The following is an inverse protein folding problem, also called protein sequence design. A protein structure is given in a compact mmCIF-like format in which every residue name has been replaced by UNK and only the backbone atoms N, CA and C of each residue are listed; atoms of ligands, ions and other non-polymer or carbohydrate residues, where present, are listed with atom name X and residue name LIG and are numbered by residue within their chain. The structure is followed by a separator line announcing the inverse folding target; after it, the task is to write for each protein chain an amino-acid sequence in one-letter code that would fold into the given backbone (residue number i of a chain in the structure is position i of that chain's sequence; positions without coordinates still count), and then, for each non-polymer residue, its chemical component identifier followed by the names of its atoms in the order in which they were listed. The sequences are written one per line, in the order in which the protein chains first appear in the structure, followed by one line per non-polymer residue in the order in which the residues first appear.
data_IF_331797599077
#
_entry.id   IF_331797599077
#
_cell.length_a   1.000
_cell.length_b   1.000
_cell.length_c   1.000
_cell.angle_alpha   90.00
_cell.angle_beta   90.00
_cell.angle_gamma   90.00
#
_symmetry.space_group_name_H-M   'P 1'
#
loop_
_entity.id
_entity.type
_entity.pdbx_description
1 polymer ?
#
# COMPACT_ATOMS: atom_id res chain seq x y z
N UNK A 1 -33.73 16.42 23.93
CA UNK A 1 -32.76 16.35 22.68
C UNK A 1 -31.40 16.22 23.73
N UNK A 2 -31.32 14.55 23.64
CA UNK A 2 -29.89 13.95 24.40
C UNK A 2 -28.88 13.90 23.95
N UNK A 3 -28.07 15.70 24.25
CA UNK A 3 -26.33 15.43 23.60
C UNK A 3 -26.02 13.59 24.07
N UNK A 4 -25.68 13.22 22.95
CA UNK A 4 -24.45 12.16 23.61
C UNK A 4 -23.42 12.22 23.13
N UNK A 5 -22.90 13.17 24.81
CA UNK A 5 -22.23 13.04 24.76
C UNK A 5 -19.89 12.16 24.23
N UNK A 6 -20.15 12.21 23.17
CA UNK A 6 -19.66 11.22 22.39
C UNK A 6 -18.44 11.68 21.93
N UNK A 7 -17.82 11.42 23.82
CA UNK A 7 -16.16 11.71 24.09
C UNK A 7 -15.95 10.81 23.47
N UNK A 8 -14.62 11.51 22.02
CA UNK A 8 -13.63 11.17 21.08
C UNK A 8 -12.26 10.91 22.22
N UNK A 9 -12.18 9.21 22.92
CA UNK A 9 -10.93 9.35 23.37
C UNK A 9 -10.05 9.24 22.39
N UNK A 10 -8.67 9.90 23.14
CA UNK A 10 -7.39 10.27 22.33
C UNK A 10 -6.34 9.12 22.71
N UNK A 11 -5.77 8.92 21.91
CA UNK A 11 -4.17 8.12 22.37
C UNK A 11 -3.62 8.67 22.79
N UNK A 12 -2.72 8.23 23.83
CA UNK A 12 -1.74 9.31 24.88
C UNK A 12 -0.49 9.77 23.68
N UNK A 13 -0.15 8.95 23.31
CA UNK A 13 0.81 9.15 21.78
C UNK A 13 0.29 8.91 20.06
N UNK A 14 0.44 10.14 19.59
CA UNK A 14 0.50 10.17 18.28
C UNK A 14 1.75 9.82 17.79
N UNK A 15 1.95 8.87 16.89
CA UNK A 15 2.79 8.77 16.21
C UNK A 15 2.87 9.58 14.25
N UNK A 16 4.13 10.55 14.03
CA UNK A 16 3.64 10.88 13.16
C UNK A 16 3.62 10.00 11.71
N UNK A 17 2.63 9.76 10.76
CA UNK A 17 3.10 8.76 10.08
C UNK A 17 4.06 9.46 8.60
N UNK A 18 4.60 10.83 8.60
CA UNK A 18 5.89 10.85 7.54
C UNK A 18 7.18 10.90 8.25
N UNK A 19 7.38 11.62 9.34
CA UNK A 19 9.02 11.61 10.35
C UNK A 19 8.99 10.44 11.33
N UNK A 20 8.15 10.03 11.88
CA UNK A 20 8.28 8.98 12.64
C UNK A 20 7.73 9.54 13.99
N UNK A 21 8.04 10.96 14.40
CA UNK A 21 8.43 11.50 15.40
C UNK A 21 7.00 10.99 16.45
N UNK A 22 7.08 10.81 17.44
CA UNK A 22 6.06 10.92 18.56
C UNK A 22 6.16 12.03 19.48
N UNK A 23 4.56 12.32 19.28
CA UNK A 23 4.39 13.79 20.29
C UNK A 23 3.09 13.45 20.96
N UNK A 24 2.82 14.28 21.96
CA UNK A 24 1.68 14.01 22.76
C UNK A 24 0.37 14.55 21.86
N UNK A 25 -1.00 15.00 21.67
CA UNK A 25 -2.30 15.20 20.99
C UNK A 25 -2.07 16.54 21.52
N UNK A 26 -1.61 17.10 22.26
CA UNK A 26 -1.75 18.23 23.26
C UNK A 26 -1.04 19.33 22.30
N UNK A 27 0.11 18.59 22.07
CA UNK A 27 1.29 19.14 21.40
C UNK A 27 1.00 19.55 19.45
N UNK A 28 0.04 19.19 19.30
CA UNK A 28 -0.27 18.78 18.16
C UNK A 28 -0.41 20.40 17.31
N UNK A 29 0.32 20.90 15.81
CA UNK A 29 0.12 22.27 15.55
C UNK A 29 -1.05 22.35 14.39
N UNK A 30 -1.75 23.20 14.69
CA UNK A 30 -3.10 23.02 13.68
C UNK A 30 -2.20 23.97 12.40
N UNK A 31 -3.02 23.94 10.81
CA UNK A 31 -2.68 24.60 9.57
C UNK A 31 -3.53 25.70 9.35
N UNK A 32 -3.05 26.85 9.15
CA UNK A 32 -4.14 27.91 8.81
C UNK A 32 -4.82 28.15 8.04
N UNK A 33 -5.62 28.48 7.93
CA UNK A 33 -7.20 28.39 7.06
C UNK A 33 -6.55 29.31 5.58
N UNK A 34 -6.82 30.54 6.31
CA UNK A 34 -6.51 32.33 5.68
C UNK A 34 -5.00 32.19 4.66
N UNK A 35 -5.76 32.78 3.92
CA UNK A 35 -4.41 33.31 2.29
C UNK A 35 -3.46 34.05 2.88
N UNK A 36 -3.21 35.17 3.65
CA UNK A 36 -2.62 35.87 4.41
C UNK A 36 -1.55 35.35 5.61
N UNK A 37 -1.54 33.74 5.76
CA UNK A 37 -0.80 33.42 6.84
C UNK A 37 -0.22 32.11 5.71
N UNK A 38 0.16 32.69 4.72
CA UNK A 38 1.22 31.77 4.07
C UNK A 38 2.49 31.49 4.69
N UNK A 39 3.61 30.36 3.81
CA UNK A 39 5.30 30.67 4.01
C UNK A 39 5.44 29.76 5.36
N UNK A 40 5.27 28.57 5.26
CA UNK A 40 5.65 28.02 6.76
C UNK A 40 6.78 27.46 6.22
N UNK A 41 8.02 27.99 7.63
CA UNK A 41 9.52 28.08 7.37
C UNK A 41 9.92 26.62 7.29
N UNK A 42 9.48 25.58 7.67
CA UNK A 42 9.73 23.98 7.26
C UNK A 42 9.64 23.48 5.81
N UNK A 43 8.36 24.26 5.20
CA UNK A 43 7.87 23.53 3.65
C UNK A 43 8.45 24.05 2.74
N UNK A 44 8.74 23.61 1.67
CA UNK A 44 9.45 23.87 0.28
C UNK A 44 8.80 24.89 -0.59
N UNK A 45 7.23 25.20 -0.39
CA UNK A 45 6.42 25.60 -0.71
C UNK A 45 5.97 26.31 -0.55
N UNK A 46 6.15 27.60 -1.00
CA UNK A 46 5.81 29.30 -0.44
C UNK A 46 4.42 29.07 -0.08
N UNK A 47 3.80 28.59 -0.99
CA UNK A 47 1.66 28.48 -0.62
C UNK A 47 1.42 27.66 0.59
N UNK A 48 2.43 26.75 1.11
CA UNK A 48 1.75 26.40 2.18
C UNK A 48 1.54 27.37 3.39
N UNK A 49 0.58 26.73 3.63
CA UNK A 49 -0.06 27.61 5.56
C UNK A 49 0.77 27.36 6.35
N UNK A 50 0.64 28.32 7.23
CA UNK A 50 1.57 28.56 8.30
C UNK A 50 0.81 27.52 9.38
N UNK A 51 1.78 26.91 9.77
CA UNK A 51 1.44 25.63 11.21
C UNK A 51 1.33 26.64 12.92
N UNK A 52 0.55 26.36 13.54
CA UNK A 52 0.41 27.18 14.62
C UNK A 52 0.16 26.60 15.80
N UNK A 53 0.23 26.75 17.16
CA UNK A 53 -0.45 26.15 18.09
C UNK A 53 -1.66 27.23 18.51
N UNK A 54 -2.35 26.39 18.59
CA UNK A 54 -3.71 26.69 19.13
C UNK A 54 -3.74 27.28 20.12
N UNK A 55 -4.16 28.46 20.43
CA UNK A 55 -4.48 28.86 21.82
C UNK A 55 -6.22 29.46 21.99
N UNK A 56 -6.91 29.59 20.56
CA UNK A 56 -8.19 29.69 20.63
C UNK A 56 -8.86 28.73 20.12
N UNK A 57 -10.19 28.65 20.58
CA UNK A 57 -11.05 27.44 20.02
C UNK A 57 -12.54 27.84 20.06
N UNK A 58 -13.68 27.38 18.89
CA UNK A 58 -14.67 27.53 18.64
C UNK A 58 -15.23 26.55 19.52
N UNK A 59 -16.82 26.60 20.30
CA UNK A 59 -17.56 25.59 20.62
C UNK A 59 -17.79 24.40 20.16
N UNK A 60 -17.20 23.82 18.99
CA UNK A 60 -17.25 22.88 18.18
C UNK A 60 -15.74 22.11 18.04
N UNK A 61 -14.97 22.92 18.86
CA UNK A 61 -13.25 22.68 19.01
C UNK A 61 -12.98 22.80 17.65
N UNK A 62 -13.09 23.60 16.96
CA UNK A 62 -11.93 24.45 15.45
C UNK A 62 -11.07 25.21 16.11
N UNK A 63 -10.03 25.13 15.97
CA UNK A 63 -9.10 26.39 16.12
C UNK A 63 -9.45 27.54 15.31
N UNK A 64 -9.01 28.55 16.03
CA UNK A 64 -9.23 29.92 15.51
C UNK A 64 -7.60 30.36 14.88
N UNK A 65 -7.00 30.61 14.06
CA UNK A 65 -6.36 31.61 13.60
C UNK A 65 -6.35 33.10 13.62
N UNK A 66 -4.97 33.24 13.70
CA UNK A 66 -4.99 35.07 13.63
C UNK A 66 -5.52 35.54 12.51
N UNK A 67 -6.05 35.46 11.73
CA UNK A 67 -7.30 36.03 11.36
C UNK A 67 -8.98 35.72 10.87
N UNK A 68 -9.26 34.88 12.25
CA UNK A 68 -10.33 34.71 12.59
C UNK A 68 -10.87 33.25 11.78
N UNK A 69 -10.54 33.04 11.14
CA UNK A 69 -11.11 31.83 10.59
C UNK A 69 -11.04 30.37 11.11
N UNK A 70 -11.70 29.45 11.01
CA UNK A 70 -11.78 28.11 11.56
C UNK A 70 -10.82 27.18 11.06
N UNK A 71 -10.01 26.22 11.62
CA UNK A 71 -8.75 25.85 11.21
C UNK A 71 -8.83 24.34 11.87
N UNK A 72 -9.21 23.39 11.18
CA UNK A 72 -9.20 22.34 11.23
C UNK A 72 -8.34 21.02 11.06
N UNK A 73 -7.37 21.55 10.22
CA UNK A 73 -6.39 20.63 9.67
C UNK A 73 -5.31 20.40 10.89
N UNK A 74 -4.87 19.32 10.76
CA UNK A 74 -3.45 19.16 12.12
C UNK A 74 -2.08 18.59 11.78
N UNK A 75 -1.17 19.34 12.04
CA UNK A 75 0.38 19.18 11.15
C UNK A 75 0.86 18.40 12.45
N UNK A 76 2.28 17.92 12.00
CA UNK A 76 3.06 16.97 12.97
C UNK A 76 3.83 18.75 13.69
N UNK A 77 4.66 18.76 15.20
CA UNK A 77 5.40 19.86 15.34
C UNK A 77 6.61 19.74 15.10
N UNK A 78 6.96 18.41 14.61
CA UNK A 78 8.56 18.26 14.03
C UNK A 78 8.53 18.36 12.60
N UNK A 79 7.67 17.52 12.10
CA UNK A 79 8.16 18.20 10.74
C UNK A 79 7.17 18.69 9.80
N UNK A 80 5.91 19.34 10.24
CA UNK A 80 5.05 20.63 10.24
C UNK A 80 4.02 19.76 8.88
N UNK A 81 4.51 18.10 8.52
CA UNK A 81 3.54 17.77 7.16
C UNK A 81 2.16 17.26 7.97
N UNK A 82 1.08 17.40 7.66
CA UNK A 82 -0.05 17.18 7.79
C UNK A 82 -0.35 15.53 8.45
N UNK A 83 -1.15 15.47 9.34
CA UNK A 83 -1.13 14.40 10.13
C UNK A 83 -2.93 14.41 10.81
N UNK A 84 -3.36 13.49 9.70
CA UNK A 84 -4.98 13.11 9.58
C UNK A 84 -5.89 12.99 11.50
N UNK A 85 -6.15 13.84 11.50
CA UNK A 85 -7.47 13.67 12.78
C UNK A 85 -7.31 11.94 13.24
N UNK A 86 -7.89 11.13 11.96
CA UNK A 86 -8.06 9.90 12.54
C UNK A 86 -6.49 9.18 13.26
N UNK A 87 -5.56 9.72 13.03
CA UNK A 87 -4.40 8.72 14.02
C UNK A 87 -4.38 9.73 15.42
N UNK A 88 -5.37 10.36 16.17
CA UNK A 88 -5.50 10.68 17.21
C UNK A 88 -6.40 10.00 18.29
N UNK A 89 -7.47 9.49 16.97
CA UNK A 89 -8.56 8.77 17.87
C UNK A 89 -8.26 7.46 18.25
N UNK A 90 -8.12 6.50 19.18
CA UNK A 90 -8.04 5.83 20.08
C UNK A 90 -8.83 4.45 19.28
N UNK A 91 -7.84 4.34 18.18
CA UNK A 91 -7.98 3.42 17.09
C UNK A 91 -6.70 2.95 16.55
N UNK A 92 -5.81 1.25 16.46
CA UNK A 92 -4.78 0.76 16.37
C UNK A 92 -4.50 1.26 15.04
N UNK A 93 -3.45 1.86 14.80
CA UNK A 93 -3.04 2.27 13.33
C UNK A 93 -1.89 0.23 12.62
N UNK A 94 -2.48 0.36 11.21
CA UNK A 94 -1.87 -0.87 10.65
C UNK A 94 -0.69 0.07 9.84
N UNK A 95 0.67 0.03 10.12
CA UNK A 95 1.33 0.58 8.96
C UNK A 95 1.63 -0.34 7.44
N UNK A 96 1.28 -0.21 6.50
CA UNK A 96 1.56 -1.23 5.32
C UNK A 96 2.54 -0.39 4.24
N UNK A 97 3.53 -0.92 4.02
CA UNK A 97 4.12 -1.07 2.87
C UNK A 97 4.29 -1.85 1.60
N UNK A 98 4.14 -1.15 0.52
CA UNK A 98 4.38 -1.63 -0.77
C UNK A 98 5.38 -1.03 -1.70
N UNK A 99 6.51 -2.14 -1.67
CA UNK A 99 7.74 -2.46 -2.53
C UNK A 99 7.77 -3.04 -3.27
N UNK A 100 9.05 -2.56 -4.29
CA UNK A 100 9.16 -3.49 -5.24
C UNK A 100 9.91 -3.31 -6.31
N UNK A 101 10.63 -3.58 -7.40
CA UNK A 101 10.78 -2.88 -8.56
C UNK A 101 10.21 -2.02 -9.30
N UNK A 102 10.90 -1.19 -10.30
CA UNK A 102 9.94 0.32 -10.97
C UNK A 102 9.52 -1.12 -12.01
N UNK A 103 8.37 -0.45 -12.89
CA UNK A 103 7.63 -1.55 -13.70
C UNK A 103 6.64 -2.22 -13.46
N UNK A 104 7.05 -2.97 -12.06
CA UNK A 104 6.43 -4.19 -11.09
C UNK A 104 4.58 -4.40 -11.10
N UNK A 105 4.53 -2.78 -11.23
CA UNK A 105 3.26 -2.97 -11.10
C UNK A 105 2.44 -2.74 -9.66
N UNK A 106 3.38 -2.15 -8.74
CA UNK A 106 3.07 -1.40 -7.72
C UNK A 106 1.71 -0.40 -7.82
N UNK A 107 1.61 0.40 -8.41
CA UNK A 107 0.67 1.51 -8.62
C UNK A 107 -0.49 0.68 -9.24
N UNK A 108 -1.10 -0.06 -9.92
CA UNK A 108 -1.88 -0.94 -10.04
C UNK A 108 -2.57 -2.11 -9.18
N UNK A 109 -1.32 -2.51 -8.39
CA UNK A 109 -1.60 -3.11 -7.82
C UNK A 109 -2.71 -2.64 -6.08
N UNK A 110 -1.58 -1.23 -5.99
CA UNK A 110 -2.42 -0.18 -5.31
C UNK A 110 -3.96 0.21 -5.74
N UNK A 111 -3.88 0.56 -7.19
CA UNK A 111 -5.36 1.49 -7.71
C UNK A 111 -6.58 0.16 -7.37
N UNK A 112 -6.09 -1.23 -7.78
CA UNK A 112 -6.76 -2.33 -7.99
C UNK A 112 -7.32 -2.63 -6.23
N UNK A 113 -6.50 -3.08 -5.62
CA UNK A 113 -6.67 -3.62 -4.61
C UNK A 113 -7.49 -2.24 -3.54
N UNK A 114 -7.62 -1.20 -3.92
CA UNK A 114 -8.16 0.04 -2.52
C UNK A 114 -9.45 -0.10 -3.57
N UNK A 115 -9.61 0.28 -5.02
CA UNK A 115 -11.03 0.09 -5.38
C UNK A 115 -11.64 -1.36 -5.05
N UNK A 116 -11.05 -2.26 -5.04
CA UNK A 116 -12.07 -3.40 -5.17
C UNK A 116 -12.26 -4.02 -3.44
N UNK A 117 -10.95 -3.23 -2.68
CA UNK A 117 -11.70 -3.19 -1.33
C UNK A 117 -13.11 -2.73 -0.86
N UNK A 118 -12.98 -1.31 -1.51
CA UNK A 118 -14.33 -0.80 -1.23
C UNK A 118 -15.49 -1.35 -1.24
N UNK A 119 -15.42 -1.84 -2.26
CA UNK A 119 -16.55 -2.96 -3.14
C UNK A 119 -17.22 -4.26 -2.23
N UNK A 120 -15.97 -4.89 -2.29
CA UNK A 120 -15.92 -6.26 -1.49
C UNK A 120 -16.17 -6.50 -0.53
N UNK A 121 -15.64 -5.65 0.62
CA UNK A 121 -15.71 -5.81 1.65
C UNK A 121 -16.89 -5.09 2.72
N UNK A 122 -17.63 -4.52 2.25
CA UNK A 122 -19.10 -4.03 2.70
C UNK A 122 -19.77 -5.55 2.33
N UNK A 123 -19.95 -5.46 1.04
CA UNK A 123 -20.65 -6.94 0.44
C UNK A 123 -20.39 -8.34 1.12
N UNK A 124 -19.49 -8.38 1.30
CA UNK A 124 -18.84 -10.23 1.43
C UNK A 124 -18.20 -9.95 2.76
N UNK A 125 -17.45 -8.85 3.46
CA UNK A 125 -17.51 -9.64 4.98
C UNK A 125 -18.15 -8.44 5.99
N UNK A 126 -19.12 -7.64 5.42
CA UNK A 126 -19.51 -6.86 6.52
C UNK A 126 -18.64 -5.69 6.99
N UNK A 127 -17.96 -5.37 6.52
CA UNK A 127 -16.60 -4.15 6.85
C UNK A 127 -16.91 -3.39 6.08
N UNK A 128 -17.15 -1.90 6.58
CA UNK A 128 -16.63 -0.44 6.06
C UNK A 128 -15.70 -0.49 5.89
N UNK A 129 -15.39 0.19 4.42
CA UNK A 129 -13.77 0.41 3.65
C UNK A 129 -13.78 2.00 3.44
N UNK A 130 -13.43 3.07 4.36
CA UNK A 130 -13.65 4.47 3.99
C UNK A 130 -12.63 5.21 3.80
N UNK A 131 -12.34 6.13 3.13
CA UNK A 131 -11.29 7.42 3.05
C UNK A 131 -11.70 8.35 4.28
N UNK A 132 -11.20 7.97 5.28
CA UNK A 132 -10.98 9.39 6.59
C UNK A 132 -10.53 10.47 6.27
N UNK A 133 -9.37 10.68 5.39
CA UNK A 133 -9.01 11.95 4.65
C UNK A 133 -9.13 11.65 3.21
N UNK A 134 -9.60 12.42 2.44
CA UNK A 134 -9.62 12.17 0.76
C UNK A 134 -8.46 12.89 0.22
N UNK A 135 -8.03 13.93 0.78
CA UNK A 135 -7.29 14.73 0.25
C UNK A 135 -5.63 14.09 0.32
N UNK A 136 -5.44 13.30 1.84
CA UNK A 136 -4.40 12.22 1.65
C UNK A 136 -4.52 11.33 0.23
N UNK A 137 -5.49 10.86 -0.31
CA UNK A 137 -5.62 9.99 -0.93
C UNK A 137 -5.82 10.15 -2.79
N UNK A 138 -5.52 11.28 -3.00
CA UNK A 138 -6.20 12.15 -3.82
C UNK A 138 -4.82 11.39 -5.20
N UNK A 139 -4.07 10.59 -4.89
CA UNK A 139 -2.92 9.76 -5.81
C UNK A 139 -3.72 8.88 -6.42
N UNK A 140 -4.35 8.11 -5.07
CA UNK A 140 -4.52 6.59 -5.05
C UNK A 140 -5.79 6.78 -6.30
N UNK A 141 -6.75 8.21 -5.55
CA UNK A 141 -8.29 8.41 -6.26
C UNK A 141 -7.68 8.75 -8.14
N UNK A 142 -6.45 9.30 -8.53
CA UNK A 142 -6.42 10.03 -9.85
C UNK A 142 -5.80 8.23 -10.27
N UNK A 143 -4.97 7.33 -9.86
CA UNK A 143 -4.91 6.12 -10.23
C UNK A 143 -6.55 4.99 -10.45
N UNK A 144 -7.01 5.25 -9.83
CA UNK A 144 -8.57 4.86 -9.58
C UNK A 144 -9.55 4.90 -10.84
N UNK A 145 -9.27 6.93 -10.85
CA UNK A 145 -10.14 7.42 -11.92
C UNK A 145 -9.32 7.15 -13.30
N UNK A 146 -8.44 7.12 -13.42
CA UNK A 146 -6.84 6.25 -14.20
C UNK A 146 -7.56 5.34 -15.15
N UNK A 147 -7.46 3.89 -14.24
CA UNK A 147 -7.87 2.71 -15.08
C UNK A 147 -9.59 2.41 -15.54
N UNK A 148 -10.58 3.08 -14.14
CA UNK A 148 -11.54 2.46 -14.16
C UNK A 148 -12.65 3.17 -14.31
N UNK A 149 -12.87 4.71 -14.67
CA UNK A 149 -13.86 5.54 -14.42
C UNK A 149 -13.69 6.22 -15.76
N UNK A 150 -12.98 5.64 -17.13
CA UNK A 150 -13.11 6.60 -18.04
C UNK A 150 -14.53 5.56 -18.43
N UNK A 151 -15.70 6.92 -19.46
CA UNK A 151 -16.35 6.89 -19.49
C UNK A 151 -16.72 6.08 -21.01
N UNK A 152 -15.39 6.05 -21.73
CA UNK A 152 -15.80 5.31 -22.56
C UNK A 152 -14.94 3.75 -22.88
N UNK A 153 -15.21 2.74 -22.74
CA UNK A 153 -14.96 1.33 -22.61
C UNK A 153 -13.76 1.01 -23.43
N UNK A 154 -13.93 1.90 -24.78
CA UNK A 154 -12.43 1.35 -25.98
C UNK A 154 -10.92 2.29 -25.05
N UNK A 155 -11.13 3.17 -24.91
CA UNK A 155 -10.44 4.29 -24.55
C UNK A 155 -9.14 3.57 -24.02
N UNK A 156 -7.85 3.65 -24.67
CA UNK A 156 -6.58 3.16 -23.55
C UNK A 156 -6.26 3.87 -22.27
N UNK A 157 -6.18 3.11 -21.31
CA UNK A 157 -5.96 3.42 -20.07
C UNK A 157 -4.13 2.94 -19.60
N UNK A 158 -4.01 4.13 -18.73
CA UNK A 158 -2.54 4.11 -18.09
C UNK A 158 -2.63 4.35 -16.71
N UNK A 159 -1.47 4.16 -15.67
CA UNK A 159 -1.20 4.68 -14.55
C UNK A 159 0.54 5.40 -14.84
N UNK A 160 0.74 6.87 -14.39
CA UNK A 160 1.89 7.50 -14.50
C UNK A 160 2.97 6.17 -14.02
N UNK A 161 4.13 5.79 -14.55
CA UNK A 161 5.25 5.82 -13.38
C UNK A 161 5.94 6.23 -12.33
N UNK A 162 5.60 5.80 -11.47
CA UNK A 162 6.37 5.88 -9.69
C UNK A 162 7.71 6.41 -9.65
N UNK A 163 7.56 7.89 -9.56
CA UNK A 163 8.98 8.81 -9.65
C UNK A 163 9.82 8.51 -8.38
N UNK A 164 10.66 8.16 -7.95
CA UNK A 164 11.74 8.48 -7.18
C UNK A 164 11.71 10.13 -6.69
N UNK A 165 12.50 10.24 -5.56
CA UNK A 165 12.19 11.40 -4.87
C UNK A 165 13.26 13.03 -5.58
N UNK A 166 13.82 12.04 -6.29
CA UNK A 166 14.91 12.82 -6.90
C UNK A 166 14.35 13.64 -8.96
N UNK A 167 13.53 12.95 -9.11
CA UNK A 167 13.10 13.21 -10.28
C UNK A 167 11.81 13.54 -10.62
N UNK A 168 11.59 14.33 -10.14
CA UNK A 168 10.09 15.16 -10.28
C UNK A 168 8.57 14.69 -9.59
N UNK A 169 9.30 14.00 -8.01
CA UNK A 169 8.04 12.82 -7.90
C UNK A 169 7.42 13.79 -6.45
N UNK A 170 7.14 15.60 -7.18
CA UNK A 170 6.31 15.52 -6.48
C UNK A 170 4.94 15.53 -5.60
N UNK A 171 4.27 14.62 -6.35
CA UNK A 171 3.01 13.81 -6.14
C UNK A 171 2.96 12.71 -5.37
N UNK A 172 4.75 12.02 -5.12
CA UNK A 172 4.34 11.09 -4.30
C UNK A 172 5.02 11.55 -3.15
N UNK A 173 6.15 12.60 -3.27
CA UNK A 173 7.12 12.65 -2.44
C UNK A 173 6.81 14.58 -1.17
N UNK A 174 6.78 14.57 -0.39
CA UNK A 174 6.74 15.84 0.38
C UNK A 174 8.28 16.30 0.93
N UNK A 175 8.50 17.72 0.37
CA UNK A 175 9.85 18.33 0.79
C UNK A 175 9.48 19.15 2.23
N UNK A 176 10.66 18.61 3.03
CA UNK A 176 10.78 19.39 4.18
C UNK A 176 12.24 19.88 4.85
N UNK A 177 12.52 20.80 4.79
CA UNK A 177 13.63 22.00 5.74
C UNK A 177 13.91 21.40 6.98
N UNK A 178 14.90 21.10 6.75
CA UNK A 178 14.95 21.05 8.94
C UNK A 178 16.78 21.74 9.01
N UNK A 179 16.46 23.19 9.45
CA UNK A 179 17.39 24.00 9.41
C UNK A 179 18.00 24.02 7.37
N UNK A 180 19.19 23.83 7.32
CA UNK A 180 20.25 23.81 5.95
C UNK A 180 19.86 22.47 5.28
N UNK A 181 19.17 21.08 5.96
CA UNK A 181 19.07 19.90 5.46
C UNK A 181 17.85 20.04 5.18
N UNK A 182 18.12 19.37 3.57
CA UNK A 182 16.11 19.05 3.08
C UNK A 182 16.20 17.89 2.96
N UNK A 183 14.67 17.35 3.43
CA UNK A 183 14.42 15.83 3.77
C UNK A 183 13.26 15.67 3.03
N UNK A 184 12.88 14.37 2.44
CA UNK A 184 12.29 14.18 1.44
C UNK A 184 10.77 12.94 2.36
N UNK A 185 9.95 13.07 2.31
CA UNK A 185 9.19 12.05 2.94
C UNK A 185 8.03 11.98 2.08
N UNK A 186 7.81 10.22 1.79
CA UNK A 186 6.73 9.54 0.89
C UNK A 186 5.53 10.32 1.63
N UNK A 187 4.53 10.53 0.64
CA UNK A 187 2.80 10.57 0.97
C UNK A 187 2.65 9.58 1.59
N UNK A 188 1.98 9.35 2.78
CA UNK A 188 0.86 8.16 3.46
C UNK A 188 -0.53 8.36 3.02
N UNK A 189 -1.12 7.38 2.49
CA UNK A 189 -2.30 7.18 2.14
C UNK A 189 -3.57 6.39 3.19
N UNK A 190 -4.16 7.42 3.48
CA UNK A 190 -5.23 6.44 5.16
C UNK A 190 -6.37 6.26 4.39
N UNK A 191 -6.67 4.66 4.95
CA UNK A 191 -8.27 4.00 5.23
C UNK A 191 -8.49 3.62 6.13
N UNK A 192 -9.99 3.51 6.61
CA UNK A 192 -10.46 2.96 7.97
C UNK A 192 -11.41 1.62 7.30
N UNK A 193 -11.08 0.56 8.13
CA UNK A 193 -11.92 -0.85 8.41
C UNK A 193 -12.41 -0.87 9.35
N UNK A 194 -13.76 -0.74 9.34
CA UNK A 194 -14.81 -0.64 10.71
C UNK A 194 -15.64 -2.10 10.19
N UNK A 195 -16.23 -2.78 11.57
CA UNK A 195 -16.99 -3.48 11.56
C UNK A 195 -18.57 -2.60 10.89
N UNK A 196 -19.25 -3.22 10.49
CA UNK A 196 -20.57 -2.79 10.11
C UNK A 196 -21.66 -3.14 10.75
N UNK A 197 -22.70 -2.98 10.90
CA UNK A 197 -23.89 -3.38 11.76
C UNK A 197 -24.25 -4.88 11.45
N UNK A 198 -24.16 -5.52 10.38
CA UNK A 198 -24.56 -6.79 10.01
C UNK A 198 -22.79 -7.56 10.22
N UNK A 199 -21.90 -7.50 10.67
CA UNK A 199 -20.46 -7.92 11.22
C UNK A 199 -20.81 -8.38 12.51
N UNK A 200 -20.65 -9.37 12.98
CA UNK A 200 -20.27 -10.71 14.28
C UNK A 200 -19.59 -9.90 15.52
N UNK A 201 -19.16 -8.47 15.08
CA UNK A 201 -18.19 -7.62 16.12
C UNK A 201 -18.92 -6.21 15.61
N UNK A 202 -19.94 -6.04 15.02
CA UNK A 202 -20.26 -4.64 14.53
C UNK A 202 -20.91 -3.93 16.00
N UNK A 203 -21.36 -4.62 17.24
CA UNK A 203 -21.46 -3.75 18.20
C UNK A 203 -20.29 -3.15 19.00
N UNK A 204 -18.43 -3.94 18.94
CA UNK A 204 -17.81 -3.70 19.05
C UNK A 204 -17.08 -2.58 18.25
N UNK A 205 -17.54 -2.19 17.26
CA UNK A 205 -16.43 -1.56 16.05
C UNK A 205 -15.25 -0.64 16.34
N UNK A 206 -15.57 0.06 17.63
CA UNK A 206 -14.37 0.90 18.66
C UNK A 206 -12.64 -0.29 18.63
N UNK A 207 -13.05 -1.35 19.21
CA UNK A 207 -12.04 -1.94 19.50
C UNK A 207 -11.87 -2.71 18.54
N UNK A 208 -12.16 -3.08 17.13
CA UNK A 208 -11.67 -3.54 15.83
C UNK A 208 -11.51 -3.34 14.91
N UNK A 209 -12.00 -1.96 14.58
CA UNK A 209 -11.86 -0.51 13.61
C UNK A 209 -9.85 -0.55 13.78
N UNK A 210 -9.53 -0.65 12.35
CA UNK A 210 -8.12 0.06 12.29
C UNK A 210 -8.26 1.28 10.73
N UNK A 211 -7.48 1.84 11.32
CA UNK A 211 -6.90 2.87 10.15
C UNK A 211 -5.83 2.35 9.82
N UNK A 212 -5.71 2.34 8.33
CA UNK A 212 -4.35 1.50 7.31
C UNK A 212 -3.88 3.01 7.44
N UNK A 213 -2.54 2.82 7.33
CA UNK A 213 -1.37 4.00 6.26
C UNK A 213 -0.65 3.29 5.41
N UNK A 214 -1.15 3.87 4.54
CA UNK A 214 -0.01 2.73 3.43
C UNK A 214 0.75 3.68 2.73
N UNK A 215 1.66 3.31 2.16
CA UNK A 215 3.17 3.93 1.44
C UNK A 215 3.46 3.08 -0.12
N UNK A 216 3.00 3.58 -1.25
CA UNK A 216 3.81 3.05 -2.39
C UNK A 216 5.24 4.36 -2.26
N UNK A 217 6.07 2.80 -2.37
CA UNK A 217 7.45 3.42 -2.88
C UNK A 217 8.18 2.84 -3.95
N UNK A 218 8.68 4.13 -4.82
CA UNK A 218 9.47 4.53 -5.63
C UNK A 218 10.57 2.96 -6.05
N UNK A 219 10.39 1.98 -6.97
CA UNK A 219 10.95 1.26 -7.19
C UNK A 219 12.68 1.55 -7.36
N UNK A 220 13.03 2.41 -7.64
CA UNK A 220 14.48 3.19 -7.59
C UNK A 220 15.46 3.52 -6.56
N UNK A 221 13.86 3.86 -5.34
CA UNK A 221 14.55 3.80 -4.09
C UNK A 221 15.62 2.48 -3.44
N UNK A 222 15.47 1.41 -4.07
CA UNK A 222 15.47 0.20 -3.56
C UNK A 222 17.38 -0.07 -4.47
N UNK A 223 17.48 0.42 -5.31
CA UNK A 223 18.37 0.23 -6.32
C UNK A 223 19.98 0.32 -5.70
N UNK A 224 20.73 -0.26 -6.02
CA UNK A 224 22.21 -0.68 -4.87
C UNK A 224 22.98 0.97 -4.86
N UNK A 225 23.51 1.51 -4.30
CA UNK A 225 24.09 2.84 -4.40
C UNK A 225 23.54 3.50 -4.30
N UNK A 226 22.26 3.95 -4.15
CA UNK A 226 21.25 5.20 -4.32
C UNK A 226 20.92 5.85 -2.65
N UNK A 227 21.30 4.95 -1.88
CA UNK A 227 20.56 4.86 -0.78
C UNK A 227 21.52 5.11 0.80
N UNK A 228 22.42 5.09 0.62
CA UNK A 228 23.84 5.13 1.70
C UNK A 228 23.64 5.96 2.64
N UNK A 229 22.51 6.37 2.83
CA UNK A 229 22.49 7.74 4.20
C UNK A 229 21.63 6.94 5.23
N UNK A 230 21.99 6.79 6.64
CA UNK A 230 21.23 6.19 7.53
C UNK A 230 20.09 6.44 8.38
N UNK A 231 19.55 7.52 7.96
CA UNK A 231 18.35 8.11 7.98
C UNK A 231 17.42 8.58 6.68
N UNK A 232 17.64 7.65 6.40
CA UNK A 232 16.36 7.95 4.61
C UNK A 232 14.87 7.32 5.41
N UNK A 233 14.19 8.47 4.78
CA UNK A 233 12.51 8.35 5.32
C UNK A 233 11.91 7.57 4.49
N UNK A 234 12.54 6.72 3.64
CA UNK A 234 12.20 5.65 2.46
C UNK A 234 12.24 4.21 3.43
N UNK A 235 13.52 4.27 4.23
CA UNK A 235 13.93 3.02 4.75
C UNK A 235 13.22 2.98 6.48
N UNK A 236 12.36 4.15 6.73
CA UNK A 236 12.12 4.04 8.13
C UNK A 236 10.69 3.48 8.41
N UNK A 237 10.04 4.05 7.19
CA UNK A 237 8.31 3.43 6.91
C UNK A 237 8.21 1.86 6.88
N UNK A 238 9.18 1.36 5.89
CA UNK A 238 9.35 -0.08 5.94
C UNK A 238 9.55 -0.87 7.10
N UNK A 239 10.34 -0.79 8.08
CA UNK A 239 10.95 -0.99 9.44
C UNK A 239 10.11 -0.57 10.20
N UNK A 240 9.23 0.33 10.26
CA UNK A 240 7.92 0.31 11.32
C UNK A 240 6.36 -0.13 10.53
N UNK A 241 6.85 -1.13 9.72
CA UNK A 241 5.73 -1.47 9.14
C UNK A 241 4.93 -2.81 9.88
N UNK A 242 3.67 -2.48 10.30
CA UNK A 242 2.99 -4.10 10.12
C UNK A 242 2.83 -5.09 9.48
N UNK A 243 3.15 -4.87 8.19
CA UNK A 243 2.73 -5.37 7.13
C UNK A 243 3.84 -5.07 5.56
N UNK A 244 4.27 -5.91 5.24
CA UNK A 244 4.74 -5.71 4.06
C UNK A 244 4.25 -6.51 2.94
N UNK A 245 4.34 -5.80 1.79
CA UNK A 245 4.22 -6.03 0.52
C UNK A 245 5.20 -6.01 -0.67
N UNK A 246 5.76 -7.25 -1.00
CA UNK A 246 6.55 -6.65 -2.03
C UNK A 246 6.35 -7.68 -3.40
N UNK A 247 5.86 -6.66 -4.55
CA UNK A 247 5.31 -6.90 -5.26
C UNK A 247 6.62 -7.19 -6.47
N UNK A 248 6.69 -8.34 -6.68
CA UNK A 248 7.44 -9.33 -7.09
C UNK A 248 6.96 -9.66 -9.02
N UNK A 249 6.98 -9.14 -10.02
CA UNK A 249 6.67 -9.15 -11.60
C UNK A 249 7.47 -10.57 -11.87
N UNK A 250 6.94 -12.05 -12.60
CA UNK A 250 7.72 -12.95 -12.67
C UNK A 250 8.25 -12.50 -14.46
N UNK A 251 7.34 -11.72 -15.05
CA UNK A 251 7.78 -11.49 -16.00
C UNK A 251 9.02 -10.51 -16.57
N UNK A 252 9.74 -10.29 -15.53
CA UNK A 252 10.74 -9.76 -15.55
C UNK A 252 11.76 -10.32 -15.49
N UNK A 253 11.53 -11.63 -15.31
CA UNK A 253 12.92 -12.92 -14.90
C UNK A 253 13.12 -13.25 -15.62
N UNK A 254 14.43 -13.25 -16.29
CA UNK A 254 14.87 -14.08 -17.70
C UNK A 254 14.89 -15.28 -17.85
N UNK A 255 14.76 -16.59 -16.37
CA UNK A 255 14.43 -17.69 -16.32
C UNK A 255 12.94 -18.21 -16.40
N UNK A 256 12.08 -17.21 -15.76
CA UNK A 256 10.62 -17.23 -16.06
C UNK A 256 9.57 -16.40 -17.40
N UNK A 257 10.61 -15.56 -17.69
CA UNK A 257 10.14 -15.64 -19.03
C UNK A 257 10.47 -16.24 -20.19
N UNK A 258 11.30 -17.29 -20.13
CA UNK A 258 11.96 -18.71 -21.02
C UNK A 258 10.82 -19.27 -20.92
N UNK A 259 10.13 -19.44 -19.49
CA UNK A 259 9.20 -20.60 -19.12
C UNK A 259 7.66 -20.29 -19.75
N UNK A 260 7.53 -18.67 -19.93
CA UNK A 260 6.31 -18.34 -20.85
C UNK A 260 6.36 -18.05 -22.17
N UNK A 261 7.13 -18.13 -22.18
CA UNK A 261 7.48 -18.20 -23.90
C UNK A 261 6.82 -19.03 -24.93
N UNK A 262 6.06 -18.16 -25.91
CA UNK A 262 5.09 -18.85 -26.93
C UNK A 262 3.67 -19.74 -25.90
N UNK A 263 3.67 -18.96 -24.66
CA UNK A 263 2.25 -19.58 -23.85
C UNK A 263 1.64 -18.77 -23.22
N UNK A 264 1.87 -17.63 -23.71
CA UNK A 264 1.73 -16.03 -22.55
C UNK A 264 0.65 -15.38 -24.36
N UNK A 265 -0.45 -15.28 -23.60
CA UNK A 265 -0.99 -13.99 -24.89
C UNK A 265 -0.72 -12.36 -24.51
N UNK A 266 0.32 -11.82 -23.39
CA UNK A 266 0.58 -11.03 -23.16
C UNK A 266 1.62 -10.49 -23.83
N UNK A 267 1.60 -9.19 -24.63
CA UNK A 267 3.31 -8.82 -25.84
C UNK A 267 4.50 -8.66 -24.73
N UNK A 268 3.85 -7.89 -23.88
CA UNK A 268 5.34 -7.89 -22.86
C UNK A 268 6.28 -8.96 -22.82
N UNK A 269 5.67 -9.99 -23.08
CA UNK A 269 6.78 -10.98 -22.63
C UNK A 269 7.50 -11.31 -23.81
N UNK A 270 7.09 -11.24 -24.98
CA UNK A 270 8.09 -11.23 -26.08
C UNK A 270 9.03 -10.00 -26.38
N UNK A 271 8.97 -8.67 -25.77
CA UNK A 271 9.13 -7.85 -26.13
C UNK A 271 10.36 -7.73 -24.75
N UNK A 272 9.80 -8.07 -23.76
CA UNK A 272 10.93 -8.28 -22.22
C UNK A 272 12.04 -9.57 -22.87
N UNK A 273 11.82 -10.35 -23.16
CA UNK A 273 13.03 -11.30 -23.78
C UNK A 273 13.93 -10.53 -24.52
N UNK A 274 13.29 -10.10 -25.61
CA UNK A 274 14.44 -9.30 -26.75
C UNK A 274 14.75 -8.03 -25.58
N UNK A 275 14.33 -7.32 -24.76
CA UNK A 275 15.56 -6.48 -24.21
C UNK A 275 16.24 -7.06 -23.03
N UNK A 276 15.88 -8.19 -22.41
CA UNK A 276 16.94 -8.78 -21.75
C UNK A 276 18.04 -10.05 -22.40
N UNK A 277 18.24 -9.61 -23.61
CA UNK A 277 19.43 -9.73 -24.41
C UNK A 277 20.38 -8.40 -24.53
N UNK A 278 19.69 -7.68 -24.45
CA UNK A 278 20.65 -5.90 -24.42
C UNK A 278 21.15 -5.50 -23.00
N UNK A 279 20.17 -5.63 -21.82
CA UNK A 279 20.27 -4.47 -21.03
C UNK A 279 20.72 -5.58 -19.78
N UNK A 280 21.51 -5.50 -18.54
CA UNK A 280 21.73 -6.13 -17.54
C UNK A 280 21.10 -5.52 -16.51
N UNK A 281 19.34 -6.04 -15.58
CA UNK A 281 18.82 -5.57 -15.09
C UNK A 281 19.56 -6.04 -13.57
N UNK A 282 19.24 -5.26 -12.73
CA UNK A 282 19.11 -5.54 -11.38
C UNK A 282 18.14 -6.96 -11.29
N UNK A 283 18.73 -8.16 -10.60
CA UNK A 283 17.48 -9.20 -10.05
C UNK A 283 16.15 -8.52 -9.19
N UNK A 284 14.92 -8.95 -9.22
CA UNK A 284 14.20 -8.35 -7.80
C UNK A 284 14.75 -8.90 -6.55
N UNK A 285 15.17 -9.94 -6.96
CA UNK A 285 15.81 -10.87 -5.27
C UNK A 285 17.09 -9.81 -4.74
N UNK A 286 17.68 -9.13 -5.97
CA UNK A 286 18.31 -7.90 -5.34
C UNK A 286 17.57 -7.05 -4.41
N UNK A 287 16.74 -6.43 -5.17
CA UNK A 287 16.16 -5.47 -4.35
C UNK A 287 15.20 -5.77 -3.29
N UNK A 288 14.94 -7.28 -2.89
CA UNK A 288 14.30 -7.63 -1.99
C UNK A 288 15.37 -7.58 -0.57
N UNK A 289 16.74 -8.06 -0.97
CA UNK A 289 17.97 -8.33 -0.43
C UNK A 289 18.28 -7.16 0.19
N UNK A 290 18.31 -5.82 -0.35
CA UNK A 290 19.21 -4.70 -0.02
C UNK A 290 17.52 -3.86 0.92
N UNK A 291 16.23 -4.21 0.68
CA UNK A 291 14.91 -3.78 1.68
C UNK A 291 15.60 -4.45 2.92
N UNK A 292 15.83 -5.76 2.93
CA UNK A 292 16.11 -6.05 3.87
C UNK A 292 17.19 -5.89 4.95
N UNK A 293 17.97 -5.62 4.11
CA UNK A 293 20.04 -5.23 4.64
C UNK A 293 18.92 -3.62 5.48
N UNK A 294 18.57 -2.76 4.93
CA UNK A 294 18.39 -1.61 5.48
C UNK A 294 17.27 -1.15 6.49
N UNK A 295 16.21 -2.13 6.00
CA UNK A 295 15.52 -2.53 7.30
C UNK A 295 16.33 -3.10 8.66
N UNK A 296 17.08 -3.83 8.85
CA UNK A 296 17.51 -4.50 10.09
C UNK A 296 18.78 -3.82 10.53
N UNK A 297 19.51 -2.74 9.08
CA UNK A 297 20.25 -1.80 9.75
C UNK A 297 19.95 -0.54 10.44
N UNK A 298 18.24 -0.31 9.71
CA UNK A 298 17.73 0.68 10.91
C UNK A 298 17.27 0.47 11.92
N UNK A 299 16.81 -0.77 12.12
CA UNK A 299 16.33 -1.46 13.36
C UNK A 299 17.33 -1.72 14.26
N UNK A 300 18.52 -1.69 13.69
CA UNK A 300 19.91 -2.34 14.77
C UNK A 300 19.61 -3.76 15.16
N UNK A 301 19.45 -4.14 13.99
CA UNK A 301 19.23 -5.97 14.34
C UNK A 301 20.24 -6.49 13.91
N UNK A 302 20.81 -8.13 14.09
CA UNK A 302 21.30 -8.89 12.89
C UNK A 302 21.43 -9.03 11.70
N UNK A 303 21.90 -8.90 10.76
CA UNK A 303 21.30 -9.19 9.18
C UNK A 303 21.47 -10.70 9.05
N UNK A 304 21.67 -12.13 9.91
CA UNK A 304 20.96 -12.97 9.41
C UNK A 304 19.85 -13.10 10.37
N UNK A 305 19.11 -12.33 11.48
CA UNK A 305 17.80 -12.72 11.92
C UNK A 305 16.83 -11.86 10.96
N UNK A 306 15.70 -12.93 10.50
CA UNK A 306 14.67 -12.70 9.59
C UNK A 306 13.58 -12.02 10.70
N UNK A 307 12.52 -11.32 9.92
CA UNK A 307 11.62 -10.31 10.94
C UNK A 307 10.60 -11.09 11.33
N UNK A 308 10.05 -10.47 12.57
CA UNK A 308 8.62 -10.92 12.81
C UNK A 308 7.32 -10.44 11.77
N UNK A 309 7.34 -9.12 11.52
CA UNK A 309 6.51 -8.73 10.42
C UNK A 309 6.59 -9.65 9.27
N UNK A 310 4.98 -9.91 8.91
CA UNK A 310 4.74 -10.97 7.77
C UNK A 310 5.00 -9.71 6.56
N UNK A 311 5.17 -10.60 5.52
CA UNK A 311 5.66 -10.47 4.23
C UNK A 311 5.00 -11.14 3.12
N UNK A 312 4.25 -10.42 2.48
CA UNK A 312 3.32 -10.92 1.56
C UNK A 312 4.50 -10.42 -0.14
N UNK A 313 4.66 -12.03 -0.39
CA UNK A 313 5.15 -11.43 -2.03
C UNK A 313 3.40 -11.69 -3.06
N UNK A 314 3.57 -10.15 -3.42
CA UNK A 314 2.42 -10.45 -4.18
C UNK A 314 3.38 -10.45 -5.37
N UNK A 315 2.96 -11.92 -6.17
CA UNK A 315 2.99 -12.45 -7.85
C UNK A 315 2.18 -11.32 -8.68
N UNK A 316 2.66 -10.27 -9.56
CA UNK A 316 1.67 -9.89 -10.04
C UNK A 316 1.39 -10.55 -11.61
N UNK A 317 0.36 -10.10 -12.48
CA UNK A 317 0.32 -10.22 -13.75
C UNK A 317 0.44 -12.00 -14.21
N UNK A 318 -0.70 -12.52 -12.96
CA UNK A 318 -1.03 -13.90 -13.08
C UNK A 318 -2.22 -14.07 -14.46
N UNK A 319 -2.68 -13.36 -15.02
CA UNK A 319 -3.22 -13.40 -16.08
C UNK A 319 -2.10 -13.70 -17.55
N UNK A 320 -0.70 -13.32 -17.24
CA UNK A 320 -0.34 -13.39 -18.14
C UNK A 320 0.74 -15.06 -18.28
N UNK A 321 0.42 -15.33 -17.19
CA UNK A 321 1.18 -16.81 -16.87
C UNK A 321 0.35 -17.93 -16.26
N UNK A 322 -0.59 -17.67 -16.11
CA UNK A 322 -1.97 -18.27 -15.06
C UNK A 322 -1.41 -20.36 -15.01
N UNK A 323 -1.53 -20.78 -16.93
CA UNK A 323 -0.81 -21.61 -17.15
C UNK A 323 0.05 -22.20 -16.75
N UNK A 324 0.99 -22.05 -15.92
CA UNK A 324 2.17 -22.29 -15.22
C UNK A 324 1.67 -22.60 -13.67
N UNK A 325 0.78 -21.91 -13.39
CA UNK A 325 0.22 -22.40 -11.92
C UNK A 325 -1.71 -23.08 -11.98
N UNK A 326 -1.60 -23.45 -13.47
CA UNK A 326 -2.99 -24.41 -13.63
C UNK A 326 -4.03 -23.97 -13.91
N UNK A 327 -4.13 -22.28 -14.57
CA UNK A 327 -5.17 -22.12 -14.86
C UNK A 327 -5.38 -21.10 -13.83
N UNK A 328 -6.91 -20.71 -14.02
CA UNK A 328 -8.18 -20.09 -13.13
C UNK A 328 -7.96 -19.86 -11.69
N UNK A 329 -7.35 -18.86 -11.39
CA UNK A 329 -7.52 -19.33 -9.52
C UNK A 329 -9.15 -19.82 -8.78
N UNK A 330 -9.05 -20.42 -7.78
CA UNK A 330 -10.25 -20.74 -7.35
C UNK A 330 -10.48 -19.42 -6.18
N UNK A 331 -12.02 -20.03 -6.20
CA UNK A 331 -12.43 -18.59 -5.16
C UNK A 331 -12.08 -18.88 -3.84
N UNK A 332 -11.55 -17.23 -3.12
CA UNK A 332 -10.78 -17.35 -1.91
C UNK A 332 -11.71 -16.80 -1.01
N UNK A 333 -13.31 -16.67 -1.36
CA UNK A 333 -14.44 -16.61 -0.67
C UNK A 333 -15.45 -17.25 -0.04
N UNK A 334 -15.58 -17.99 0.82
CA UNK A 334 -16.40 -18.95 1.73
C UNK A 334 -18.25 -18.11 1.62
N UNK A 335 -19.09 -18.74 0.95
CA UNK A 335 -20.24 -18.47 1.49
C UNK A 335 -20.75 -18.77 2.74
N UNK A 336 -21.88 -18.29 3.69
CA UNK A 336 -22.01 -18.59 4.92
C UNK A 336 -22.95 -19.77 4.65
N UNK A 337 -22.97 -21.10 5.46
CA UNK A 337 -23.91 -21.85 5.47
C UNK A 337 -25.41 -21.77 5.86
N UNK A 338 -25.51 -20.33 6.81
CA UNK A 338 -26.56 -19.95 7.03
C UNK A 338 -26.26 -18.96 7.33
N UNK A 339 -27.62 -18.04 7.04
CA UNK A 339 -27.13 -16.45 6.65
C UNK A 339 -26.49 -15.84 7.80
N UNK A 340 -25.70 -14.67 7.04
CA UNK A 340 -23.96 -13.93 7.32
C UNK A 340 -23.43 -13.04 6.09
N UNK A 341 -22.19 -12.84 7.19
CA UNK A 341 -21.34 -12.78 6.07
C UNK A 341 -20.57 -13.73 5.58
N UNK A 342 -19.75 -13.54 4.50
CA UNK A 342 -18.56 -14.45 3.92
C UNK A 342 -17.44 -14.65 4.80
N UNK A 343 -16.75 -15.87 4.54
CA UNK A 343 -15.45 -15.66 5.29
C UNK A 343 -14.05 -16.18 4.25
N UNK A 344 -13.13 -15.62 4.95
CA UNK A 344 -12.16 -15.71 3.85
C UNK A 344 -11.28 -18.09 3.67
N UNK A 345 -11.22 -18.16 2.53
CA UNK A 345 -11.22 -19.82 2.35
C UNK A 345 -9.57 -19.73 2.82
N UNK A 346 -9.45 -19.52 3.96
CA UNK A 346 -7.70 -19.86 4.29
C UNK A 346 -6.96 -20.97 4.04
N UNK A 347 -7.27 -22.37 3.95
CA UNK A 347 -6.88 -23.10 3.32
C UNK A 347 -6.47 -22.58 1.92
N UNK A 348 -7.62 -22.48 1.19
CA UNK A 348 -7.45 -22.70 -0.35
C UNK A 348 -6.38 -21.41 -0.58
N UNK A 349 -5.98 -20.15 0.02
CA UNK A 349 -5.26 -19.04 0.14
C UNK A 349 -3.64 -20.10 0.26
N UNK A 350 -3.86 -20.50 1.12
CA UNK A 350 -1.96 -21.49 1.53
C UNK A 350 -1.84 -22.54 0.86
N UNK A 351 -3.09 -23.25 0.13
CA UNK A 351 -2.23 -24.25 -0.97
C UNK A 351 -2.06 -24.01 -2.17
N UNK A 352 -2.78 -22.35 -2.78
CA UNK A 352 -2.23 -21.46 -3.45
C UNK A 352 -1.03 -20.98 -3.49
N UNK A 353 -0.46 -20.42 -2.18
CA UNK A 353 0.56 -20.41 -1.59
C UNK A 353 1.85 -21.19 -1.93
N UNK A 354 1.38 -22.26 -1.27
CA UNK A 354 2.72 -23.41 -1.02
C UNK A 354 3.08 -23.61 -2.51
N UNK A 355 1.71 -23.72 -3.83
CA UNK A 355 2.00 -23.95 -4.90
C UNK A 355 2.90 -23.24 -5.60
N UNK A 356 2.20 -22.07 -5.95
CA UNK A 356 3.34 -20.63 -6.29
C UNK A 356 4.59 -20.75 -5.54
N UNK A 357 4.95 -20.87 -4.21
CA UNK A 357 6.48 -20.71 -3.76
C UNK A 357 7.19 -22.27 -4.54
N UNK A 358 6.25 -23.28 -4.75
CA UNK A 358 7.03 -24.08 -5.68
C UNK A 358 7.38 -24.06 -7.00
N UNK A 359 6.38 -23.51 -7.90
CA UNK A 359 6.82 -22.48 -8.81
C UNK A 359 8.23 -21.88 -9.33
N UNK A 360 8.09 -20.99 -8.31
CA UNK A 360 9.09 -19.82 -7.77
C UNK A 360 10.39 -20.50 -7.71
N UNK A 361 10.18 -21.55 -6.57
CA UNK A 361 11.60 -22.38 -6.55
C UNK A 361 12.26 -22.85 -7.44
N UNK A 362 11.07 -23.72 -8.73
CA UNK A 362 11.79 -23.97 -9.82
C UNK A 362 12.31 -22.59 -10.82
N UNK A 363 11.74 -21.63 -10.98
CA UNK A 363 12.28 -20.81 -11.85
C UNK A 363 12.79 -19.66 -11.16
N UNK A 364 12.45 -19.45 -9.89
CA UNK A 364 13.52 -17.96 -9.55
C UNK A 364 13.62 -18.40 -8.28
N UNK A 365 14.28 -19.49 -7.49
CA UNK A 365 14.85 -19.74 -6.08
C UNK A 365 15.69 -18.45 -5.17
N UNK A 366 16.01 -17.53 -6.30
CA UNK A 366 16.60 -16.32 -5.22
C UNK A 366 15.51 -15.70 -4.55
N UNK A 367 14.84 -15.44 -4.79
CA UNK A 367 13.76 -14.81 -4.55
C UNK A 367 13.06 -15.39 -3.20
N UNK A 368 12.79 -16.56 -3.57
CA UNK A 368 12.03 -16.80 -2.63
C UNK A 368 12.90 -17.23 -1.22
N UNK A 369 14.54 -17.40 -1.38
CA UNK A 369 15.83 -17.49 -0.43
C UNK A 369 15.49 -15.85 0.40
N UNK A 370 15.47 -15.19 -0.69
CA UNK A 370 15.70 -13.60 0.03
C UNK A 370 14.38 -13.03 0.76
N UNK A 371 13.21 -13.51 0.02
CA UNK A 371 11.74 -13.54 0.95
C UNK A 371 11.80 -14.22 2.23
N UNK A 372 12.50 -15.46 2.59
CA UNK A 372 12.23 -16.39 3.60
C UNK A 372 13.60 -15.83 4.71
N UNK A 373 14.68 -14.78 4.50
CA UNK A 373 15.79 -14.13 4.85
C UNK A 373 15.12 -13.33 5.75
N UNK A 374 13.91 -12.49 4.78
CA UNK A 374 13.78 -11.02 4.98
C UNK A 374 12.56 -11.44 6.30
N UNK A 375 11.83 -12.31 6.27
CA UNK A 375 11.05 -12.25 7.42
C UNK A 375 10.61 -14.04 7.81
N UNK A 376 10.33 -14.53 8.81
CA UNK A 376 9.90 -15.56 9.39
C UNK A 376 8.42 -15.91 8.69
N UNK A 377 7.51 -14.78 8.24
CA UNK A 377 6.45 -15.46 7.98
C UNK A 377 6.25 -14.74 6.84
N UNK A 378 6.14 -15.66 5.18
CA UNK A 378 6.45 -15.29 4.07
C UNK A 378 5.12 -15.95 3.63
N UNK A 379 4.50 -15.08 2.85
CA UNK A 379 3.21 -16.05 1.82
C UNK A 379 3.35 -15.16 -0.03
N UNK A 380 3.49 -15.95 -0.65
CA UNK A 380 3.36 -15.93 -1.80
C UNK A 380 1.66 -15.54 -2.41
N UNK A 381 1.45 -14.96 -2.97
CA UNK A 381 -0.11 -14.41 -3.22
C UNK A 381 0.19 -14.23 -4.99
N UNK A 382 -0.80 -14.89 -5.64
CA UNK A 382 -1.03 -14.80 -7.47
C UNK A 382 -2.02 -13.78 -7.47
N UNK A 383 -1.73 -12.67 -8.22
CA UNK A 383 -3.00 -11.46 -8.19
C UNK A 383 -2.69 -10.70 -9.84
N UNK A 384 -3.57 -10.91 -10.42
CA UNK A 384 -3.36 -9.53 -11.60
C UNK A 384 -4.59 -8.64 -11.36
N UNK A 385 -3.95 -7.07 -11.03
CA UNK A 385 -4.16 -5.69 -11.26
C UNK A 385 -5.27 -5.40 -12.10
N UNK A 386 -4.81 -6.44 -13.34
CA UNK A 386 -5.83 -5.25 -14.62
C UNK A 386 -6.77 -6.36 -15.16
N UNK A 387 -5.93 -7.83 -14.93
CA UNK A 387 -6.83 -9.13 -15.13
C UNK A 387 -6.83 -9.20 -16.75
N UNK A 388 -6.00 -8.63 -18.06
CA UNK A 388 -6.21 -8.54 -18.74
C UNK A 388 -4.39 -8.29 -19.62
N UNK A 389 -3.91 -8.57 -20.26
CA UNK A 389 -2.74 -8.23 -21.74
C UNK A 389 -3.16 -7.01 -21.92
N UNK A 390 -2.23 -6.00 -21.76
CA UNK A 390 -2.03 -4.55 -22.51
C UNK A 390 -1.76 -4.73 -23.87
N UNK A 391 -2.37 -3.60 -24.70
CA UNK A 391 -2.29 -3.58 -25.79
C UNK A 391 -1.11 -2.64 -26.26
N UNK A 392 -0.22 -3.05 -27.23
CA UNK A 392 0.81 -1.82 -27.54
C UNK A 392 -0.01 -0.47 -28.32
N UNK A 393 -0.12 0.49 -27.40
CA UNK A 393 -0.71 1.86 -28.00
C UNK A 393 0.52 2.72 -29.01
N UNK A 394 1.68 2.32 -28.95
CA UNK A 394 3.15 3.60 -29.78
C UNK A 394 4.22 2.87 -29.51
N UNK A 395 5.11 3.80 -29.33
CA UNK A 395 6.33 3.45 -29.11
C UNK A 395 6.73 5.40 -28.59
N UNK A 396 7.02 5.14 -27.22
CA UNK A 396 8.06 6.17 -26.29
C UNK A 396 9.58 5.90 -25.88
N UNK A 397 10.72 6.65 -25.99
CA UNK A 397 11.81 6.71 -26.23
C UNK A 397 12.17 5.32 -26.60
N UNK A 398 11.99 4.98 -28.12
CA UNK A 398 12.45 3.84 -28.58
C UNK A 398 11.74 2.74 -27.53
N UNK A 399 10.94 2.85 -26.80
CA UNK A 399 10.30 1.58 -26.63
C UNK A 399 8.58 1.51 -26.72
N UNK A 400 8.46 0.19 -26.94
CA UNK A 400 6.91 -0.06 -26.55
C UNK A 400 5.97 0.60 -26.15
N UNK A 401 5.11 1.52 -26.08
CA UNK A 401 4.11 1.72 -24.82
C UNK A 401 2.99 1.22 -24.76
N UNK A 402 2.51 0.32 -23.53
CA UNK A 402 1.70 -0.31 -23.70
C UNK A 402 0.34 0.21 -22.59
N UNK A 403 -0.65 0.09 -22.87
CA UNK A 403 -2.06 0.21 -22.33
C UNK A 403 -3.13 -0.77 -22.41
N UNK A 404 -3.94 -0.23 -21.63
CA UNK A 404 -4.85 -1.26 -21.21
C UNK A 404 -6.42 -0.12 -21.58
N UNK A 405 -7.44 -1.48 -22.51
CA UNK A 405 -8.73 -1.14 -22.64
C UNK A 405 -9.55 -1.15 -21.55
N UNK A 406 -9.87 0.24 -21.48
CA UNK A 406 -10.88 0.37 -20.00
C UNK A 406 -11.80 -0.61 -19.06
N UNK A 407 -12.29 -0.72 -20.46
CA UNK A 407 -14.02 -1.98 -20.35
C UNK A 407 -13.26 -3.37 -19.95
N UNK A 408 -12.35 -3.44 -20.98
CA UNK A 408 -11.30 -5.11 -20.44
C UNK A 408 -10.53 -5.37 -18.77
N UNK A 409 -10.46 -4.60 -18.05
CA UNK A 409 -9.94 -4.44 -16.80
C UNK A 409 -10.46 -4.78 -16.02
N UNK A 410 -10.03 -6.34 -15.43
CA UNK A 410 -10.69 -6.99 -14.42
C UNK A 410 -10.39 -7.85 -13.40
N UNK A 411 -9.73 -6.81 -12.39
CA UNK A 411 -8.94 -7.22 -11.20
C UNK A 411 -9.69 -8.85 -10.66
N UNK A 412 -8.34 -9.87 -10.28
CA UNK A 412 -8.81 -10.87 -9.52
C UNK A 412 -7.70 -10.83 -8.24
N UNK A 413 -8.05 -11.74 -7.57
CA UNK A 413 -7.31 -11.87 -6.26
C UNK A 413 -6.50 -10.97 -6.29
N UNK A 414 -6.86 -9.50 -5.56
CA UNK A 414 -5.76 -8.50 -5.64
C UNK A 414 -6.22 -7.85 -4.07
N UNK A 415 -7.51 -8.17 -3.69
CA UNK A 415 -7.35 -8.19 -2.22
C UNK A 415 -7.51 -8.81 -1.07
N UNK A 416 -6.49 -9.76 -1.76
CA UNK A 416 -5.82 -11.50 -0.97
C UNK A 416 -4.71 -10.81 -0.04
N UNK A 417 -3.74 -9.90 -0.57
CA UNK A 417 -2.97 -9.61 0.11
C UNK A 417 -3.05 -8.78 1.48
N UNK A 418 -4.24 -7.77 1.34
CA UNK A 418 -4.51 -6.68 2.41
C UNK A 418 -5.19 -7.81 3.59
N UNK A 419 -6.58 -8.66 2.88
CA UNK A 419 -7.44 -9.80 3.78
C UNK A 419 -6.54 -10.74 4.36
N UNK A 420 -5.38 -10.91 3.75
CA UNK A 420 -4.85 -12.01 4.76
C UNK A 420 -3.66 -11.02 6.04
N UNK A 421 -3.18 -9.86 5.71
CA UNK A 421 -2.33 -8.92 6.81
C UNK A 421 -3.55 -8.55 7.46
N UNK A 422 -5.04 -8.05 7.59
CA UNK A 422 -5.60 -7.76 8.41
C UNK A 422 -6.33 -8.80 9.16
N UNK A 423 -6.85 -10.01 8.42
CA UNK A 423 -6.90 -11.66 8.88
C UNK A 423 -6.20 -12.33 10.41
N UNK A 424 -4.45 -12.02 9.74
CA UNK A 424 -3.55 -12.17 10.86
C UNK A 424 -3.38 -10.99 11.46
N UNK A 425 -3.27 -9.80 11.88
CA UNK A 425 -2.89 -9.10 12.83
C UNK A 425 -4.35 -8.68 13.24
N UNK A 426 -5.27 -9.11 13.35
CA UNK A 426 -6.45 -8.36 14.06
C UNK A 426 -7.77 -9.67 13.95
N UNK A 427 -7.53 -10.61 14.84
CA UNK A 427 -8.08 -11.30 15.08
C UNK A 427 -9.55 -11.12 15.69
N UNK A 428 -10.53 -11.75 14.60
CA UNK A 428 -12.36 -11.47 14.82
C UNK A 428 -12.17 -10.27 14.05
N UNK A 429 -11.73 -9.51 13.07
CA UNK A 429 -11.67 -8.37 11.87
C UNK A 429 -12.64 -9.09 10.80
N UNK A 430 -11.47 -10.05 10.26
CA UNK A 430 -11.72 -10.52 8.87
C UNK A 430 -12.44 -11.69 9.40
N UNK A 431 -13.80 -11.92 8.97
CA UNK A 431 -13.57 -13.72 9.53
C UNK A 431 -13.26 -14.72 8.32
N UNK A 432 -12.85 -16.15 8.56
CA UNK A 432 -12.22 -16.85 8.47
C UNK A 432 -13.23 -17.89 8.50
N UNK A 433 -13.24 -18.75 7.74
CA UNK A 433 -13.08 -20.28 7.30
C UNK A 433 -13.48 -21.20 8.61
N UNK A 434 -14.29 -21.94 9.73
CA UNK A 434 -13.94 -23.01 10.40
C UNK A 434 -13.32 -23.94 10.02
N UNK A 435 -11.91 -24.43 10.11
CA UNK A 435 -11.66 -26.01 9.80
C UNK A 435 -12.43 -26.65 11.21
N UNK A 436 -13.12 -27.36 10.42
CA UNK A 436 -13.47 -28.76 11.82
C UNK A 436 -12.02 -29.43 11.90
N UNK A 437 -12.05 -29.41 13.20
CA UNK A 437 -10.74 -30.61 13.69
C UNK A 437 -11.02 -31.96 12.34
N UNK A 438 -10.16 -32.23 11.95
CA UNK A 438 -9.82 -33.64 11.71
C UNK A 438 -10.18 -34.71 13.18
N UNK A 439 -11.05 -35.60 12.68
CA UNK A 439 -11.83 -36.62 13.50
C UNK A 439 -10.70 -36.93 13.86
N UNK A 440 -9.91 -37.20 15.06
CA UNK A 440 -8.80 -37.86 15.86
C UNK A 440 -9.49 -39.55 15.43
#
# INVERSE_FOLDING_TARGET
MIIENTAINLVPQVRCPNCWHAFAPESVLFIASSQDLAGDPRLEDPEERRRFIATRFRPDGAAVDEMGMDCRDLACPNCHLLVPRVLFEQRATMFLSIFGRPQSGKSYLLAAMMRQSKRLLPQKFGLGFTEPHPPSNRLVQSYENSLFNHPDPEALVDIPKTMSADFGGRLWYQVVKFGDEIHRFPRPMFFQVVPLVNHPNGGNASQYARTLCLYDNAGEDFEAGRQDKPNNPVTQHLARSSGLMFVFDPTQEPAFLRACHGRSADPQIEANIKVSAGEILDPQATILATADQNVKKFLGRPIAEPLETPLVVVVTKHDAWKHMLGGDLPAFIGEPKTGGICGLQVAVIEEISQRLRGLLMQHTPEVVAAAQRFSRHVYFVPVSATGCAPVQAGEQDGRPDYKFRAGSVSPYWIEVPLLWLLARHVQGLVPTEKRRPAAS
#
